data_IF_504845116011
#
_entry.id   IF_504845116011
#
_cell.length_a   1.000
_cell.length_b   1.000
_cell.length_c   1.000
_cell.angle_alpha   90.00
_cell.angle_beta   90.00
_cell.angle_gamma   90.00
#
_symmetry.space_group_name_H-M   'P 1'
#
loop_
_entity.id
_entity.type
_entity.pdbx_description
1 polymer ?
#
# COMPACT_ATOMS: atom_id res chain seq x y z
N UNK A 1 2.14 6.19 -29.70
CA UNK A 1 2.57 5.30 -30.15
C UNK A 1 3.66 4.28 -28.88
N UNK A 2 3.46 3.50 -28.36
CA UNK A 2 4.32 2.61 -27.60
C UNK A 2 5.35 1.97 -27.98
N UNK A 3 6.47 2.13 -27.36
CA UNK A 3 7.96 1.49 -27.60
C UNK A 3 7.93 0.19 -27.29
N UNK A 4 8.64 -0.57 -28.14
CA UNK A 4 8.69 -2.22 -27.76
C UNK A 4 8.73 -2.67 -26.55
N UNK A 5 9.62 -1.60 -25.54
CA UNK A 5 9.76 -2.01 -23.84
C UNK A 5 8.68 -1.62 -23.25
N UNK A 6 7.84 -1.06 -23.59
CA UNK A 6 6.06 -0.46 -23.42
C UNK A 6 5.24 -1.30 -23.17
N UNK A 7 5.54 -2.23 -24.42
CA UNK A 7 4.74 -3.31 -25.19
C UNK A 7 4.83 -4.19 -24.69
N UNK A 8 6.03 -4.88 -24.10
CA UNK A 8 6.74 -5.38 -23.56
C UNK A 8 6.17 -5.78 -21.69
N UNK A 9 6.09 -4.54 -21.34
CA UNK A 9 5.74 -4.46 -19.76
C UNK A 9 3.52 -4.44 -19.52
N UNK A 10 3.26 -3.62 -21.17
CA UNK A 10 1.93 -4.12 -20.48
C UNK A 10 1.77 -5.50 -20.85
N UNK A 11 2.12 -6.17 -21.74
CA UNK A 11 1.95 -7.50 -22.01
C UNK A 11 2.22 -8.55 -20.41
N UNK A 12 3.55 -7.77 -19.99
CA UNK A 12 3.44 -8.92 -18.59
C UNK A 12 2.73 -8.41 -17.56
N UNK A 13 2.11 -7.28 -17.63
CA UNK A 13 0.78 -6.71 -16.50
C UNK A 13 -0.09 -7.73 -16.70
N UNK A 14 -0.83 -7.99 -18.27
CA UNK A 14 -1.79 -8.30 -18.61
C UNK A 14 -1.84 -10.04 -18.25
N UNK A 15 -0.96 -10.84 -18.11
CA UNK A 15 -0.62 -11.98 -18.07
C UNK A 15 -0.36 -11.81 -15.86
N UNK A 16 -0.22 -10.57 -15.32
CA UNK A 16 -0.33 -11.06 -14.38
C UNK A 16 -1.51 -10.68 -13.61
N UNK A 17 -1.97 -10.03 -14.37
CA UNK A 17 -3.65 -9.41 -13.71
C UNK A 17 -4.99 -11.03 -14.16
N UNK A 18 -4.19 -11.76 -15.13
CA UNK A 18 -5.10 -12.74 -15.21
C UNK A 18 -4.41 -14.01 -14.08
N UNK A 19 -3.14 -13.79 -13.42
CA UNK A 19 -3.00 -14.70 -12.25
C UNK A 19 -3.47 -14.43 -11.12
N UNK A 20 -4.01 -13.50 -11.14
CA UNK A 20 -5.15 -12.37 -10.14
C UNK A 20 -6.45 -13.03 -9.96
N UNK A 21 -6.76 -13.75 -11.06
CA UNK A 21 -8.26 -13.85 -11.44
C UNK A 21 -8.30 -15.39 -11.23
N UNK A 22 -7.31 -16.55 -11.04
CA UNK A 22 -7.18 -17.52 -10.96
C UNK A 22 -7.15 -18.49 -9.25
N UNK A 23 -7.73 -17.32 -8.29
CA UNK A 23 -7.77 -17.74 -7.28
C UNK A 23 -9.35 -17.42 -6.37
N UNK A 24 -10.13 -18.93 -6.40
CA UNK A 24 -11.04 -19.46 -6.32
C UNK A 24 -11.39 -18.25 -5.20
N UNK A 25 -13.59 -18.34 -4.96
CA UNK A 25 -14.09 -17.28 -3.95
C UNK A 25 -14.36 -17.43 -2.30
N UNK A 26 -13.97 -17.11 -1.70
CA UNK A 26 -14.61 -16.63 -0.55
C UNK A 26 -15.24 -15.71 -0.07
N UNK A 27 -16.40 -14.86 0.17
CA UNK A 27 -16.92 -13.72 0.48
C UNK A 27 -16.05 -13.27 1.47
N UNK A 28 -14.90 -12.13 1.75
CA UNK A 28 -14.29 -11.51 2.94
C UNK A 28 -14.88 -11.14 3.58
N UNK A 29 -16.50 -10.73 4.00
CA UNK A 29 -17.30 -10.34 4.82
C UNK A 29 -17.49 -11.68 5.88
N UNK A 30 -17.63 -12.75 5.08
CA UNK A 30 -18.12 -14.15 5.72
C UNK A 30 -17.09 -14.60 6.32
N UNK A 31 -15.78 -14.30 5.84
CA UNK A 31 -14.18 -14.95 6.65
C UNK A 31 -14.00 -14.18 8.05
N UNK A 32 -14.32 -12.58 7.78
CA UNK A 32 -14.51 -11.70 8.65
C UNK A 32 -15.39 -11.88 9.59
N UNK A 33 -16.69 -12.21 9.39
CA UNK A 33 -17.76 -12.30 10.37
C UNK A 33 -17.41 -13.92 11.05
N UNK A 34 -17.14 -14.69 10.09
CA UNK A 34 -16.86 -16.33 10.76
C UNK A 34 -15.69 -16.08 12.02
N UNK A 35 -14.52 -15.36 11.91
CA UNK A 35 -13.51 -14.68 12.96
C UNK A 35 -14.17 -14.27 14.24
N UNK A 36 -14.45 -12.94 13.71
CA UNK A 36 -15.41 -12.38 14.34
C UNK A 36 -16.04 -12.83 15.51
N UNK A 37 -16.86 -13.65 15.33
CA UNK A 37 -17.73 -14.93 15.89
C UNK A 37 -17.32 -16.09 16.24
N UNK A 38 -16.08 -16.11 16.03
CA UNK A 38 -15.50 -17.44 16.35
C UNK A 38 -14.23 -17.74 17.22
N UNK A 39 -13.17 -17.43 16.33
CA UNK A 39 -11.78 -17.09 17.54
C UNK A 39 -11.85 -15.67 18.37
N UNK A 40 -12.44 -14.29 17.66
CA UNK A 40 -12.40 -13.19 18.95
C UNK A 40 -13.45 -13.39 19.87
N UNK A 41 -14.38 -13.74 19.78
CA UNK A 41 -15.45 -14.47 20.79
C UNK A 41 -14.89 -15.01 21.87
N UNK A 42 -13.54 -15.67 21.50
CA UNK A 42 -13.35 -16.94 22.18
C UNK A 42 -11.76 -16.05 22.76
N UNK A 43 -11.74 -15.07 22.76
CA UNK A 43 -10.80 -13.94 23.54
C UNK A 43 -11.57 -13.85 25.12
N UNK A 44 -10.74 -13.59 26.13
CA UNK A 44 -11.43 -12.99 27.40
C UNK A 44 -11.64 -11.78 27.13
N UNK A 45 -13.08 -11.31 27.34
CA UNK A 45 -13.96 -9.92 27.33
C UNK A 45 -13.00 -8.86 27.47
N UNK A 46 -11.96 -9.12 28.41
CA UNK A 46 -10.85 -7.55 29.14
C UNK A 46 -10.26 -7.14 27.92
N UNK A 47 -9.73 -8.34 26.73
CA UNK A 47 -8.35 -8.04 25.77
C UNK A 47 -9.28 -7.78 24.54
N UNK A 48 -10.55 -8.27 24.64
CA UNK A 48 -11.43 -7.84 23.23
C UNK A 48 -11.77 -6.09 23.38
N UNK A 49 -12.17 -5.85 24.82
CA UNK A 49 -12.28 -4.15 25.09
C UNK A 49 -11.43 -3.15 25.07
N UNK A 50 -9.75 -4.03 25.60
CA UNK A 50 -8.66 -3.44 24.98
C UNK A 50 -8.33 -3.24 23.82
N UNK A 51 -8.36 -4.24 22.84
CA UNK A 51 -8.37 -4.32 21.25
C UNK A 51 -9.16 -3.40 21.07
N UNK A 52 -10.31 -3.19 21.64
CA UNK A 52 -11.50 -1.68 20.64
C UNK A 52 -10.69 -0.61 21.46
N UNK A 53 -10.64 -0.74 22.22
CA UNK A 53 -10.46 1.10 23.04
C UNK A 53 -8.97 1.68 22.62
N UNK A 54 -8.21 0.80 21.90
CA UNK A 54 -6.69 0.86 21.22
C UNK A 54 -6.70 1.58 19.75
N UNK A 55 -8.07 0.90 19.18
CA UNK A 55 -7.96 0.94 17.40
C UNK A 55 -8.52 2.52 17.21
N UNK A 56 -9.22 3.40 17.89
CA UNK A 56 -9.04 4.68 18.23
C UNK A 56 -7.91 5.68 18.19
N UNK A 57 -6.54 5.10 19.25
CA UNK A 57 -5.23 5.73 18.91
C UNK A 57 -4.99 5.26 17.99
N UNK A 58 -5.27 3.74 17.43
CA UNK A 58 -4.33 3.39 16.64
C UNK A 58 -4.72 4.53 15.13
N UNK A 59 -5.67 4.84 14.64
CA UNK A 59 -6.25 5.34 13.67
C UNK A 59 -5.82 6.99 13.88
N UNK A 60 -6.20 7.44 14.94
CA UNK A 60 -5.61 8.50 15.15
C UNK A 60 -3.95 8.82 14.84
N UNK A 61 -3.27 7.59 15.08
CA UNK A 61 -1.42 7.82 14.97
C UNK A 61 -1.51 7.75 13.66
N UNK A 62 -1.59 7.04 12.93
CA UNK A 62 -2.31 6.61 11.21
C UNK A 62 -2.20 7.86 10.56
N UNK A 63 -3.51 8.54 10.79
CA UNK A 63 -4.01 9.73 10.34
C UNK A 63 -2.81 11.09 10.37
N UNK A 64 -2.14 10.72 11.63
CA UNK A 64 -1.14 12.09 12.04
C UNK A 64 0.12 11.19 11.25
N UNK A 65 0.29 10.54 11.00
CA UNK A 65 1.91 9.91 10.34
C UNK A 65 1.63 10.65 8.88
N UNK A 66 0.27 9.65 8.20
CA UNK A 66 -0.14 9.84 6.91
C UNK A 66 0.28 11.30 6.55
N UNK A 67 -0.02 12.38 7.27
CA UNK A 67 -0.24 13.88 7.30
C UNK A 67 1.48 14.41 7.35
N UNK A 68 1.79 13.92 7.74
CA UNK A 68 3.67 14.58 8.65
C UNK A 68 4.14 14.89 7.07
N UNK A 69 4.71 16.33 6.86
CA UNK A 69 4.99 16.50 5.83
C UNK A 69 6.74 16.66 5.97
N UNK A 70 7.04 16.63 7.20
CA UNK A 70 8.36 16.55 7.27
C UNK A 70 9.42 15.29 6.21
N UNK A 71 9.00 13.82 6.46
CA UNK A 71 9.00 13.06 5.88
C UNK A 71 8.88 12.81 4.38
N UNK A 72 7.87 13.94 4.02
CA UNK A 72 7.76 14.03 2.48
C UNK A 72 8.06 14.34 1.57
N UNK A 73 9.07 15.69 2.55
CA UNK A 73 9.97 17.02 1.94
C UNK A 73 11.20 15.94 1.56
N UNK A 74 11.86 15.06 2.66
CA UNK A 74 13.28 14.63 2.52
C UNK A 74 13.28 13.66 1.23
N UNK A 75 12.17 12.93 0.67
CA UNK A 75 11.99 12.09 0.16
C UNK A 75 11.63 12.59 -1.44
N UNK A 76 10.91 13.89 -1.54
CA UNK A 76 11.04 14.28 -2.69
C UNK A 76 11.92 14.69 -3.47
N UNK A 77 12.81 15.53 -2.24
CA UNK A 77 14.46 15.58 -2.64
C UNK A 77 15.18 14.71 -3.09
N UNK A 78 14.91 13.39 -2.28
CA UNK A 78 15.88 12.72 -3.42
C UNK A 78 15.11 11.78 -4.49
N UNK A 79 14.43 11.82 -4.38
CA UNK A 79 14.04 11.46 -6.06
C UNK A 79 14.00 12.48 -6.91
N UNK A 80 13.88 13.50 -6.70
CA UNK A 80 14.13 14.68 -8.04
C UNK A 80 15.50 14.52 -7.88
N UNK A 81 16.47 14.37 -7.31
CA UNK A 81 17.94 14.39 -6.91
C UNK A 81 18.66 12.89 -8.12
N UNK A 82 17.92 12.20 -7.62
CA UNK A 82 17.78 10.99 -8.50
C UNK A 82 17.49 11.11 -10.10
N UNK A 83 16.32 11.44 -10.11
CA UNK A 83 15.50 11.94 -11.43
C UNK A 83 16.74 12.63 -12.08
N UNK A 84 17.39 13.54 -11.67
CA UNK A 84 18.57 14.52 -12.44
C UNK A 84 19.14 14.08 -12.76
N UNK A 85 19.84 12.56 -12.17
CA UNK A 85 20.87 12.23 -12.94
C UNK A 85 20.95 11.25 -14.38
N UNK A 86 19.62 11.25 -14.51
CA UNK A 86 18.74 10.94 -15.96
C UNK A 86 18.43 12.10 -16.94
N UNK A 87 18.25 12.89 -16.28
CA UNK A 87 17.78 14.34 -17.03
C UNK A 87 17.69 15.92 -16.03
N UNK A 88 18.54 16.63 -15.84
CA UNK A 88 18.93 17.66 -15.57
C UNK A 88 17.43 18.71 -15.87
N UNK A 89 16.99 18.43 -16.79
CA UNK A 89 15.77 20.01 -16.53
C UNK A 89 14.34 19.46 -15.58
N UNK A 90 14.64 18.29 -14.96
CA UNK A 90 13.50 17.63 -13.81
C UNK A 90 13.94 18.90 -12.61
N UNK A 91 12.95 19.91 -12.16
CA UNK A 91 12.57 20.49 -11.14
C UNK A 91 11.80 20.07 -10.28
N UNK A 92 10.60 19.43 -10.54
CA UNK A 92 8.87 19.33 -9.95
C UNK A 92 8.97 17.57 -10.12
N UNK A 93 8.04 17.02 -9.14
CA UNK A 93 7.36 16.08 -9.30
C UNK A 93 6.84 15.47 -10.48
N UNK A 94 6.38 16.47 -11.33
CA UNK A 94 5.12 16.19 -12.92
C UNK A 94 5.99 16.55 -13.78
N UNK A 95 7.88 16.33 -13.86
CA UNK A 95 8.46 16.37 -14.20
C UNK A 95 9.07 14.95 -14.69
N UNK A 96 8.95 14.34 -13.88
CA UNK A 96 9.19 12.86 -13.68
C UNK A 96 8.70 12.29 -15.04
N UNK A 97 7.17 12.59 -15.36
CA UNK A 97 6.61 12.13 -16.72
C UNK A 97 7.06 12.61 -17.83
N UNK A 98 8.53 12.47 -18.21
CA UNK A 98 9.57 13.45 -19.01
C UNK A 98 10.32 12.16 -19.23
N UNK A 99 10.63 11.16 -17.86
CA UNK A 99 11.59 9.84 -18.17
C UNK A 99 10.99 8.86 -18.78
N UNK A 100 11.37 7.76 -18.57
CA UNK A 100 10.84 6.57 -19.55
C UNK A 100 10.37 5.48 -18.21
N UNK A 101 9.37 4.64 -18.01
CA UNK A 101 8.78 3.77 -17.50
C UNK A 101 9.95 2.91 -16.83
N UNK A 102 11.03 2.58 -17.48
CA UNK A 102 12.17 1.87 -17.05
C UNK A 102 12.96 2.81 -15.73
N UNK A 103 13.50 4.01 -15.99
CA UNK A 103 13.91 5.29 -15.07
C UNK A 103 13.08 5.35 -13.72
N UNK A 104 11.35 5.25 -13.88
CA UNK A 104 10.79 5.77 -13.26
C UNK A 104 10.56 4.10 -11.97
N UNK A 105 10.90 3.20 -12.63
CA UNK A 105 10.67 1.68 -12.44
C UNK A 105 12.26 1.53 -11.44
N UNK A 106 13.07 2.17 -11.66
CA UNK A 106 14.43 1.96 -11.16
C UNK A 106 14.50 3.28 -10.21
N UNK A 107 14.16 4.21 -9.95
CA UNK A 107 13.79 5.26 -8.82
C UNK A 107 12.97 4.89 -7.45
N UNK A 108 11.67 4.07 -8.27
CA UNK A 108 10.46 3.79 -7.82
C UNK A 108 11.49 2.56 -6.79
N UNK A 109 11.81 1.63 -7.55
CA UNK A 109 12.74 0.38 -6.49
C UNK A 109 13.62 1.14 -5.31
N UNK A 110 14.40 1.85 -5.96
CA UNK A 110 15.88 2.34 -5.25
C UNK A 110 14.69 3.12 -4.10
N UNK A 111 13.76 3.87 -3.81
CA UNK A 111 13.53 3.97 -2.35
C UNK A 111 12.70 3.10 -1.59
N UNK A 112 11.82 1.92 -2.45
CA UNK A 112 11.58 0.81 -1.82
C UNK A 112 12.35 0.14 -1.13
N UNK A 113 13.64 0.08 -1.57
CA UNK A 113 14.73 -0.91 -1.37
C UNK A 113 14.51 -0.61 0.16
N UNK A 114 15.23 0.74 0.18
CA UNK A 114 15.76 1.47 1.43
C UNK A 114 14.66 1.10 2.55
N UNK A 115 13.21 1.34 2.32
CA UNK A 115 11.64 1.13 3.08
C UNK A 115 11.48 -0.24 3.29
N UNK A 116 11.92 -0.97 2.41
CA UNK A 116 12.31 -2.99 2.76
C UNK A 116 13.11 -3.21 3.74
N UNK A 117 14.47 -2.48 4.14
CA UNK A 117 15.17 -2.70 4.74
C UNK A 117 14.59 -2.16 6.08
N UNK A 118 14.02 -0.89 6.29
CA UNK A 118 13.49 -0.66 8.00
C UNK A 118 12.86 -1.59 8.11
N UNK A 119 11.63 -2.39 7.05
CA UNK A 119 10.64 -3.26 7.63
C UNK A 119 11.37 -4.47 8.06
N UNK A 120 12.14 -4.66 7.39
CA UNK A 120 13.46 -6.10 7.72
C UNK A 120 13.83 -5.81 9.60
N UNK A 121 14.20 -4.67 9.53
CA UNK A 121 15.03 -4.16 10.64
C UNK A 121 14.16 -4.42 11.99
N UNK A 122 12.90 -4.11 11.61
CA UNK A 122 11.78 -3.51 12.67
C UNK A 122 11.49 -5.24 13.10
N UNK A 123 10.89 -6.18 11.69
CA UNK A 123 10.80 -7.23 12.25
C UNK A 123 11.75 -7.93 12.86
N UNK A 124 12.97 -7.70 12.69
CA UNK A 124 13.84 -8.12 13.86
C UNK A 124 14.04 -8.02 15.22
N UNK A 125 13.82 -6.97 15.20
CA UNK A 125 13.18 -6.40 16.94
C UNK A 125 12.23 -6.66 17.88
N UNK A 126 11.36 -6.97 16.92
CA UNK A 126 9.88 -7.72 17.35
C UNK A 126 9.95 -9.37 17.82
N UNK A 127 11.15 -9.69 17.13
CA UNK A 127 10.99 -11.55 17.16
C UNK A 127 11.45 -11.84 18.37
N UNK A 128 12.60 -10.96 19.54
CA UNK A 128 12.65 -10.74 20.90
C UNK A 128 11.49 -11.02 21.77
N UNK A 129 10.05 -10.19 21.43
CA UNK A 129 9.47 -10.25 23.12
C UNK A 129 7.73 -10.75 22.60
N UNK A 130 7.89 -12.38 22.24
CA UNK A 130 6.92 -13.10 21.99
C UNK A 130 5.47 -12.57 22.53
N UNK A 131 4.89 -12.62 21.69
CA UNK A 131 2.94 -12.38 21.63
C UNK A 131 2.29 -11.64 22.53
N UNK A 132 3.21 -10.13 22.94
CA UNK A 132 2.69 -9.34 23.87
C UNK A 132 2.78 -8.05 23.31
N UNK A 133 3.68 -8.10 21.93
CA UNK A 133 3.57 -6.65 20.43
C UNK A 133 3.03 -6.73 19.71
N UNK A 134 1.86 -6.89 20.12
CA UNK A 134 0.57 -6.85 19.03
C UNK A 134 0.01 -5.33 19.17
N UNK A 135 0.59 -4.57 20.13
CA UNK A 135 -0.67 -3.23 20.22
C UNK A 135 0.32 -1.86 20.17
N UNK A 136 1.37 -1.84 19.42
CA UNK A 136 2.45 -0.80 19.39
C UNK A 136 2.90 -1.01 18.08
N UNK A 137 3.36 -1.84 17.49
CA UNK A 137 4.00 -1.90 15.80
C UNK A 137 2.75 -2.14 14.64
N UNK A 138 1.40 -2.33 14.89
CA UNK A 138 0.65 -2.56 13.81
C UNK A 138 0.57 -0.97 13.19
N UNK A 139 0.26 0.21 13.82
CA UNK A 139 0.37 1.72 13.07
C UNK A 139 1.73 1.65 12.36
N UNK A 140 2.44 1.55 13.19
CA UNK A 140 3.61 2.21 12.38
C UNK A 140 3.79 0.89 11.23
N UNK A 141 3.58 -0.33 11.16
CA UNK A 141 3.76 -1.38 10.01
C UNK A 141 2.96 -0.59 8.74
N UNK A 142 2.16 -0.18 9.10
CA UNK A 142 1.11 0.54 8.18
C UNK A 142 1.24 1.62 7.42
N UNK A 143 1.83 2.46 8.94
CA UNK A 143 2.61 3.78 8.37
C UNK A 143 3.77 3.16 7.13
N UNK A 144 4.91 2.70 7.38
CA UNK A 144 5.58 2.43 6.46
C UNK A 144 5.11 1.97 5.31
N UNK A 145 4.38 0.82 5.27
CA UNK A 145 3.64 0.51 3.98
C UNK A 145 2.85 1.24 2.77
N UNK A 146 2.05 2.53 3.40
CA UNK A 146 1.43 3.69 3.22
C UNK A 146 2.49 4.23 2.77
N UNK A 147 3.36 4.91 3.16
CA UNK A 147 5.20 5.51 2.93
C UNK A 147 5.68 4.93 1.70
N UNK A 148 5.89 3.84 1.16
CA UNK A 148 6.04 2.76 0.43
C UNK A 148 5.40 2.82 -0.83
N UNK A 149 4.10 2.70 -0.42
CA UNK A 149 3.26 3.40 -1.65
C UNK A 149 2.98 4.79 -2.30
N UNK A 150 3.53 5.69 -1.40
CA UNK A 150 3.42 7.21 -1.79
C UNK A 150 5.03 7.18 -2.34
N UNK A 151 6.03 6.66 -1.74
CA UNK A 151 7.17 7.12 -2.52
C UNK A 151 6.83 6.23 -4.10
N UNK A 152 6.30 5.14 -4.51
CA UNK A 152 6.07 4.79 -5.75
C UNK A 152 5.64 5.93 -6.56
N UNK A 153 4.40 6.17 -5.50
CA UNK A 153 3.57 7.39 -7.03
C UNK A 153 4.49 8.44 -7.32
N UNK A 154 4.87 8.97 -5.94
CA UNK A 154 6.18 10.21 -6.52
C UNK A 154 6.70 10.03 -7.27
N UNK A 155 7.17 8.94 -7.65
CA UNK A 155 8.50 8.20 -8.20
C UNK A 155 8.07 8.14 -9.58
N UNK A 156 6.68 8.32 -9.95
CA UNK A 156 6.04 8.10 -11.39
C UNK A 156 5.41 9.43 -11.80
N UNK A 157 5.73 10.37 -10.54
CA UNK A 157 5.40 12.26 -11.58
C UNK A 157 4.30 12.41 -10.86
N UNK A 158 3.59 11.36 -9.41
CA UNK A 158 2.21 12.00 -8.79
C UNK A 158 2.66 12.47 -7.41
N UNK A 159 2.51 13.66 -7.31
CA UNK A 159 2.97 14.59 -6.02
C UNK A 159 1.39 14.12 -5.07
N UNK A 160 1.55 13.01 -3.89
CA UNK A 160 0.93 12.70 -2.96
C UNK A 160 0.53 14.02 -1.62
N UNK A 161 1.11 14.64 -2.39
CA UNK A 161 0.39 15.83 -1.50
C UNK A 161 -0.97 16.46 -2.27
N UNK A 162 -0.96 16.22 -2.90
CA UNK A 162 -2.46 16.13 -3.79
C UNK A 162 -3.64 15.61 -3.00
N UNK A 163 -4.36 15.57 -3.03
CA UNK A 163 -5.63 15.36 -2.34
C UNK A 163 -6.33 13.91 -2.83
N UNK A 164 -6.06 14.27 -4.44
CA UNK A 164 -6.46 13.09 -4.82
C UNK A 164 -5.57 11.89 -5.25
N UNK A 165 -4.32 11.86 -5.45
CA UNK A 165 -3.12 11.67 -5.00
C UNK A 165 -3.16 10.56 -3.75
N UNK A 166 -3.49 11.05 -2.42
CA UNK A 166 -3.06 10.58 -1.47
C UNK A 166 -4.04 9.43 -1.69
N UNK A 167 -5.31 10.19 -1.88
CA UNK A 167 -6.26 8.77 -1.49
C UNK A 167 -6.07 7.87 -2.40
N UNK A 168 -5.41 8.23 -3.65
CA UNK A 168 -5.56 6.82 -4.61
C UNK A 168 -4.42 5.95 -3.65
N UNK A 169 -3.04 6.53 -3.29
CA UNK A 169 -2.53 6.32 -3.10
C UNK A 169 -2.96 4.68 -1.83
N UNK A 170 -3.40 5.46 -0.90
CA UNK A 170 -4.68 4.57 -0.12
C UNK A 170 -4.86 3.15 -0.49
N UNK A 171 -6.35 4.11 -1.10
CA UNK A 171 -6.80 3.31 -2.21
C UNK A 171 -5.91 1.63 -3.06
N UNK A 172 -4.78 2.05 -3.50
CA UNK A 172 -3.85 0.93 -3.71
C UNK A 172 -3.21 0.66 -2.76
N UNK A 173 -2.72 1.08 -1.65
CA UNK A 173 -2.16 0.51 -0.62
C UNK A 173 -3.30 -0.70 -0.01
N UNK A 174 -4.32 -0.37 0.30
CA UNK A 174 -5.69 -1.23 0.62
C UNK A 174 -6.21 -2.73 -0.65
N UNK A 175 -5.87 -2.37 -1.95
CA UNK A 175 -6.34 -3.35 -2.54
C UNK A 175 -4.83 -4.27 -2.54
N UNK A 176 -3.48 -3.57 -2.60
CA UNK A 176 -2.00 -4.18 -2.10
C UNK A 176 -2.37 -5.33 -0.88
N UNK A 177 -3.28 -5.45 0.26
CA UNK A 177 -3.39 -5.82 1.16
C UNK A 177 -4.64 -6.61 1.56
N UNK A 178 -5.71 -6.50 0.60
CA UNK A 178 -6.45 -7.46 0.27
C UNK A 178 -6.06 -8.57 0.41
N UNK A 179 -6.72 -10.10 0.74
CA UNK A 179 -6.74 -11.43 0.27
C UNK A 179 -6.96 -11.28 -1.03
N UNK A 180 -5.83 -12.30 -1.76
CA UNK A 180 -5.63 -12.23 -3.36
C UNK A 180 -6.33 -12.21 -4.14
N UNK A 181 -7.77 -12.68 -3.81
CA UNK A 181 -9.42 -13.22 -4.04
C UNK A 181 -9.58 -12.15 -4.81
N UNK A 182 -9.59 -11.10 -3.54
CA UNK A 182 -9.97 -9.72 -3.59
C UNK A 182 -9.59 -8.71 -4.22
N UNK A 183 -8.12 -9.32 -4.38
CA UNK A 183 -7.11 -8.22 -5.28
C UNK A 183 -7.73 -7.89 -6.79
N UNK A 184 -8.16 -8.52 -7.57
CA UNK A 184 -8.30 -8.53 -8.67
C UNK A 184 -9.55 -7.62 -8.68
N UNK A 185 -10.63 -7.74 -7.99
CA UNK A 185 -11.34 -6.62 -7.36
C UNK A 185 -11.12 -5.23 -7.62
N UNK A 186 -10.62 -5.34 -6.59
CA UNK A 186 -9.51 -3.81 -6.22
C UNK A 186 -9.06 -3.73 -7.27
N UNK A 187 -7.83 -3.81 -7.99
CA UNK A 187 -7.38 -3.72 -9.06
C UNK A 187 -8.32 -3.18 -10.38
N UNK A 188 -9.60 -3.87 -10.46
CA UNK A 188 -9.93 -3.38 -11.62
C UNK A 188 -10.64 -1.73 -10.87
N UNK A 189 -11.51 -1.90 -10.16
CA UNK A 189 -11.69 -0.55 -9.42
C UNK A 189 -11.03 0.85 -9.33
N UNK A 190 -9.63 0.26 -9.23
CA UNK A 190 -8.70 1.45 -9.56
C UNK A 190 -8.05 2.02 -11.02
N UNK A 191 -8.17 0.95 -11.93
CA UNK A 191 -8.09 1.08 -12.96
C UNK A 191 -9.36 1.91 -13.69
N UNK A 192 -10.67 1.74 -13.01
CA UNK A 192 -11.75 2.42 -13.43
C UNK A 192 -11.92 3.66 -12.62
N UNK A 193 -11.61 4.03 -12.01
CA UNK A 193 -11.52 5.07 -11.37
C UNK A 193 -10.30 6.03 -11.98
N UNK A 194 -9.14 5.74 -12.61
CA UNK A 194 -8.60 6.54 -13.69
C UNK A 194 -8.90 6.54 -14.80
N UNK A 195 -10.00 5.53 -15.42
CA UNK A 195 -10.09 6.31 -16.81
C UNK A 195 -11.76 7.69 -16.04
N UNK A 196 -11.88 6.98 -15.23
CA UNK A 196 -13.35 8.15 -14.81
C UNK A 196 -12.19 9.99 -14.49
N UNK A 197 -11.22 9.74 -13.87
CA UNK A 197 -10.65 10.87 -13.59
C UNK A 197 -9.76 11.53 -14.99
N UNK A 198 -9.67 10.50 -15.88
CA UNK A 198 -9.24 11.11 -17.13
C UNK A 198 -9.94 11.30 -18.55
N UNK A 199 -11.62 10.98 -17.98
CA UNK A 199 -13.04 11.22 -19.16
C UNK A 199 -13.03 12.74 -18.48
N UNK A 200 -12.96 12.88 -17.45
CA UNK A 200 -13.81 14.31 -17.16
C UNK A 200 -12.82 14.91 -15.57
N UNK A 201 -11.61 15.64 -16.58
CA UNK A 201 -10.79 16.42 -15.46
C UNK A 201 -11.79 17.42 -15.20
N UNK A 202 -12.67 18.15 -16.07
CA UNK A 202 -13.11 19.25 -15.28
C UNK A 202 -14.66 19.27 -14.32
N UNK A 203 -15.62 17.83 -14.58
CA UNK A 203 -16.73 17.72 -14.04
C UNK A 203 -16.52 16.39 -13.08
N UNK A 204 -15.74 16.16 -12.41
CA UNK A 204 -15.15 15.81 -10.93
C UNK A 204 -15.81 16.35 -10.22
N UNK A 205 -17.44 17.08 -9.86
CA UNK A 205 -17.77 17.40 -8.52
C UNK A 205 -17.27 16.79 -7.24
N UNK A 206 -16.03 15.76 -7.15
CA UNK A 206 -15.61 14.84 -5.79
C UNK A 206 -14.69 15.89 -4.95
N UNK A 207 -14.09 17.26 -5.39
CA UNK A 207 -13.52 17.62 -4.81
C UNK A 207 -13.98 17.68 -3.09
N UNK A 208 -15.14 17.75 -2.90
CA UNK A 208 -16.05 17.71 -1.86
C UNK A 208 -15.77 16.69 -1.58
N UNK A 209 -16.39 15.54 -2.19
CA UNK A 209 -16.25 14.41 -1.47
C UNK A 209 -15.45 13.13 -1.19
N UNK A 210 -14.18 13.28 -2.29
CA UNK A 210 -12.97 12.75 -2.01
C UNK A 210 -11.79 12.94 -1.16
N UNK A 211 -12.14 13.77 -0.75
CA UNK A 211 -11.64 14.18 0.82
C UNK A 211 -12.44 14.81 1.56
N UNK A 212 -13.61 14.66 2.10
CA UNK A 212 -14.04 14.19 2.99
C UNK A 212 -13.56 14.04 4.28
N UNK A 213 -12.83 14.13 5.59
CA UNK A 213 -12.40 13.32 6.16
C UNK A 213 -12.91 12.33 7.10
N UNK A 214 -14.14 12.26 6.94
CA UNK A 214 -14.75 11.13 7.11
C UNK A 214 -14.26 10.26 5.77
N UNK A 215 -14.18 9.86 4.45
CA UNK A 215 -13.97 9.68 3.54
C UNK A 215 -12.43 8.85 3.70
N UNK A 216 -11.54 9.61 4.40
CA UNK A 216 -10.02 9.31 4.77
C UNK A 216 -10.40 7.96 5.59
N UNK A 217 -10.93 8.60 6.86
CA UNK A 217 -11.19 8.08 8.44
C UNK A 217 -11.97 6.38 7.87
N UNK A 218 -12.94 6.63 7.11
CA UNK A 218 -13.44 5.25 6.56
C UNK A 218 -12.66 4.72 5.91
N UNK A 219 -11.73 4.85 5.39
CA UNK A 219 -11.18 3.85 4.43
C UNK A 219 -9.88 3.69 5.22
N UNK A 220 -8.89 4.33 6.45
CA UNK A 220 -8.17 4.21 7.15
C UNK A 220 -8.72 2.88 8.62
N UNK A 221 -9.94 3.12 8.52
CA UNK A 221 -10.55 1.83 9.48
C UNK A 221 -10.69 0.89 8.55
N UNK A 222 -11.10 0.77 7.08
CA UNK A 222 -10.99 -0.84 6.63
C UNK A 222 -9.83 -1.23 6.35
N UNK A 223 -8.55 0.02 5.82
CA UNK A 223 -6.94 -0.83 6.27
C UNK A 223 -6.71 -1.49 7.55
N UNK A 224 -7.00 -0.71 8.33
CA UNK A 224 -6.93 -1.32 9.73
C UNK A 224 -7.52 -2.75 9.90
N UNK A 225 -9.06 -2.48 9.55
CA UNK A 225 -9.76 -3.95 9.53
C UNK A 225 -8.89 -5.38 8.69
N UNK A 226 -8.34 -4.85 7.37
CA UNK A 226 -8.24 -5.77 6.65
C UNK A 226 -6.84 -6.11 7.32
N UNK A 227 -5.96 -5.32 7.75
CA UNK A 227 -4.34 -5.46 8.33
C UNK A 227 -4.23 -6.44 8.81
N UNK A 228 -5.46 -6.54 10.27
CA UNK A 228 -5.35 -7.09 10.70
C UNK A 228 -5.50 -8.43 10.96
N UNK A 229 -6.75 -8.96 10.29
CA UNK A 229 -7.09 -9.62 9.80
C UNK A 229 -6.22 -10.34 8.67
N UNK A 230 -5.00 -10.20 8.01
CA UNK A 230 -3.87 -10.42 7.49
C UNK A 230 -2.88 -10.92 8.55
N UNK A 231 -2.18 -9.99 9.37
CA UNK A 231 -1.94 -10.43 10.22
C UNK A 231 -2.01 -11.42 11.33
N UNK A 232 -3.16 -11.83 11.49
CA UNK A 232 -3.52 -12.64 12.73
C UNK A 232 -3.89 -14.07 11.63
N UNK A 233 -4.04 -13.82 9.87
CA UNK A 233 -4.00 -15.25 9.16
C UNK A 233 -3.00 -15.90 9.14
N UNK A 234 -1.98 -14.95 9.30
CA UNK A 234 -0.42 -15.42 9.01
C UNK A 234 0.35 -15.96 10.66
N UNK A 235 -0.71 -15.94 11.06
CA UNK A 235 -0.29 -16.48 12.90
C UNK A 235 -0.72 -17.96 13.31
N UNK A 236 -2.02 -17.71 12.70
CA UNK A 236 -3.12 -19.19 12.70
C UNK A 236 -2.62 -20.33 11.81
N UNK A 237 -1.87 -20.53 10.82
CA UNK A 237 -0.88 -21.38 10.39
C UNK A 237 0.07 -21.51 10.92
N UNK A 238 1.26 -20.68 11.70
CA UNK A 238 2.43 -20.99 12.78
C UNK A 238 2.08 -22.33 14.00
N UNK A 239 1.24 -23.23 13.71
CA UNK A 239 1.41 -23.91 14.32
C UNK A 239 2.75 -24.62 15.45
N UNK A 240 3.99 -24.14 14.98
CA UNK A 240 5.35 -24.58 15.47
C UNK A 240 6.13 -23.09 16.08
N UNK A 241 6.17 -23.12 17.62
CA UNK A 241 7.32 -22.11 17.94
C UNK A 241 8.24 -22.34 17.83
N UNK A 242 9.30 -22.41 16.46
CA UNK A 242 10.45 -22.63 16.26
C UNK A 242 11.29 -21.36 15.58
N UNK A 243 12.06 -20.40 15.82
CA UNK A 243 12.78 -19.45 15.32
C UNK A 243 12.54 -18.15 15.27
N UNK A 244 12.34 -17.36 16.48
CA UNK A 244 10.83 -16.41 16.45
C UNK A 244 11.64 -14.91 15.97
N UNK A 245 13.36 -14.85 15.50
CA UNK A 245 13.67 -13.35 14.49
C UNK A 245 13.83 -13.70 13.07
N UNK A 246 14.21 -15.39 12.77
CA UNK A 246 14.37 -15.02 11.09
C UNK A 246 12.82 -15.27 10.46
N UNK A 247 11.84 -15.58 11.06
CA UNK A 247 10.62 -15.82 10.98
C UNK A 247 9.41 -14.43 10.56
N UNK A 248 9.77 -13.49 11.53
CA UNK A 248 8.78 -12.19 11.75
C UNK A 248 9.91 -11.42 10.97
N UNK A 249 11.15 -11.18 10.59
CA UNK A 249 11.53 -9.93 9.57
C UNK A 249 11.35 -10.60 8.34
N UNK A 250 11.77 -12.30 7.91
CA UNK A 250 10.99 -12.53 6.45
C UNK A 250 9.87 -12.28 6.00
N UNK A 251 9.21 -12.21 7.05
CA UNK A 251 7.84 -12.08 6.68
C UNK A 251 7.45 -10.41 6.36
N UNK A 252 7.46 -9.67 7.38
CA UNK A 252 6.98 -8.17 6.75
C UNK A 252 7.84 -7.62 6.07
N UNK A 253 9.13 -8.53 5.56
CA UNK A 253 10.02 -7.84 4.26
C UNK A 253 9.17 -8.35 3.01
N UNK A 254 8.65 -9.32 3.07
CA UNK A 254 7.49 -10.18 1.95
C UNK A 254 6.54 -9.60 1.76
N UNK A 255 5.44 -8.74 2.75
CA UNK A 255 4.46 -8.56 3.16
C UNK A 255 5.18 -7.13 2.15
N UNK A 256 5.89 -6.22 2.86
CA UNK A 256 6.23 -5.14 1.92
C UNK A 256 7.05 -5.19 0.44
N UNK A 257 7.50 -6.01 0.57
CA UNK A 257 7.93 -6.46 -1.42
C UNK A 257 6.60 -6.82 -2.07
N UNK A 258 5.35 -7.83 -1.49
CA UNK A 258 4.09 -7.50 -2.12
C UNK A 258 3.49 -6.18 -2.56
N UNK A 259 3.61 -5.69 -1.46
CA UNK A 259 2.34 -4.11 -1.44
C UNK A 259 3.50 -3.46 -2.53
N UNK A 260 4.84 -2.95 -2.19
CA UNK A 260 5.80 -2.48 -3.40
C UNK A 260 5.12 -2.73 -4.63
N UNK A 261 5.79 -4.33 -4.87
CA UNK A 261 5.53 -4.88 -6.37
C UNK A 261 3.53 -4.99 -6.81
N UNK A 262 2.60 -4.77 -6.03
CA UNK A 262 1.45 -4.35 -6.39
C UNK A 262 1.56 -2.74 -6.74
N UNK A 263 1.75 -2.06 -5.75
CA UNK A 263 1.79 -0.57 -5.85
C UNK A 263 2.83 -0.18 -7.37
N UNK A 264 3.93 -0.76 -7.89
CA UNK A 264 4.90 -0.72 -9.16
C UNK A 264 3.82 -1.01 -10.20
N UNK A 265 3.19 -2.28 -10.49
CA UNK A 265 2.31 -2.52 -11.43
C UNK A 265 1.19 -1.50 -11.74
N UNK A 266 0.91 -1.06 -10.90
CA UNK A 266 -0.42 0.13 -10.41
C UNK A 266 0.16 1.25 -11.24
N UNK A 267 1.08 1.99 -11.05
CA UNK A 267 1.43 3.33 -11.59
C UNK A 267 2.09 3.30 -12.73
N UNK A 268 3.22 2.00 -12.78
CA UNK A 268 3.38 1.53 -14.50
C UNK A 268 2.71 1.38 -15.57
N UNK A 269 1.22 0.92 -15.01
CA UNK A 269 -0.43 0.58 -15.78
C UNK A 269 -0.55 2.37 -16.14
N UNK A 270 -0.84 3.03 -14.88
CA UNK A 270 -1.37 4.32 -15.22
C UNK A 270 -0.40 5.53 -15.82
N UNK A 271 1.36 5.06 -16.04
CA UNK A 271 2.33 5.45 -17.04
C UNK A 271 1.72 5.02 -18.69
N UNK A 272 1.80 3.67 -18.61
CA UNK A 272 0.88 3.18 -19.60
C UNK A 272 0.23 3.69 -20.43
N UNK A 273 -1.44 4.14 -19.87
CA UNK A 273 -2.67 4.54 -19.95
C UNK A 273 -2.71 5.86 -20.69
N UNK A 274 -1.72 6.69 -19.74
CA UNK A 274 -1.50 8.18 -20.32
C UNK A 274 -0.80 8.48 -21.62
N UNK A 275 -0.13 6.87 -22.00
CA UNK A 275 0.54 7.87 -23.61
C UNK A 275 -0.60 6.69 -24.56
N UNK A 276 -1.36 6.28 -24.36
CA UNK A 276 -2.44 5.33 -24.74
C UNK A 276 -3.31 6.34 -25.82
#
# INVERSE_FOLDING_TARGET
MLSKREERILYDMKSWEQQLVQQESTDFQRMFDKWLNGTFSKLPEKKRNEFFSKADGWLFHLHAFIQSSQSQLDARGRILGTARLFNDSIEHIEDMKALSIDQLTYIAEQQTARHRLYSFVQGGVTGIGGFLLLSADLPVLVALNVKAVQLIATSFGHDVNKPYEMMLALKVFHAAILPAHLQQYAWYNLLQELEQEEAAPFFYEGEEEVLNPASVQVLLKQILKTFIIYSLRRKLFQGVPVLGIAVGSTANYRLTRSITEFANRFYQMRYLRQKI
#
